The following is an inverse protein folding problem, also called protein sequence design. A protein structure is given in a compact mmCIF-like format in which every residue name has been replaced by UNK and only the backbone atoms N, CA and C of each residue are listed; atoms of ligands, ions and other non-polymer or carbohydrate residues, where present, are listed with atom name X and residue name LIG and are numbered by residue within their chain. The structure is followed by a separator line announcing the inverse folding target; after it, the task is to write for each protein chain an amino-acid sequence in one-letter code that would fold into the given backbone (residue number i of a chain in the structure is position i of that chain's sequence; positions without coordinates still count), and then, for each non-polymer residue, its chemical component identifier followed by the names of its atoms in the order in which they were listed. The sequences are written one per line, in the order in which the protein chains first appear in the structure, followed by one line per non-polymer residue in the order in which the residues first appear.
data_IF_398412082007
#
_entry.id   IF_398412082007
#
_cell.length_a   1.000
_cell.length_b   1.000
_cell.length_c   1.000
_cell.angle_alpha   90.00
_cell.angle_beta   90.00
_cell.angle_gamma   90.00
#
_symmetry.space_group_name_H-M   'P 1'
#
loop_
_entity.id
_entity.type
_entity.pdbx_description
1 polymer ?
#
# COMPACT_ATOMS: atom_id res chain seq x y z
N UNK A 1 13.13 8.78 -23.91
CA UNK A 1 13.13 7.50 -22.82
C UNK A 1 12.20 7.27 -22.35
N UNK A 2 11.43 6.30 -23.09
CA UNK A 2 10.08 5.75 -21.75
C UNK A 2 10.25 4.89 -21.10
N UNK A 3 9.70 4.19 -19.84
CA UNK A 3 9.66 3.28 -19.06
C UNK A 3 8.65 2.38 -19.53
N UNK A 4 9.32 1.38 -19.49
CA UNK A 4 8.11 0.13 -20.06
C UNK A 4 7.09 -0.74 -18.18
N UNK A 5 7.47 0.37 -17.22
CA UNK A 5 6.11 -0.06 -16.82
C UNK A 5 4.76 0.19 -16.67
N UNK A 6 3.99 -0.48 -16.36
CA UNK A 6 2.36 -0.07 -16.68
C UNK A 6 1.90 0.34 -16.12
N UNK A 7 1.25 1.34 -16.57
CA UNK A 7 0.31 2.38 -15.43
C UNK A 7 -1.08 1.76 -15.07
N UNK A 8 -1.55 1.57 -14.01
CA UNK A 8 -3.21 1.69 -13.78
C UNK A 8 -3.58 2.30 -12.99
N UNK A 9 -4.61 3.17 -12.84
CA UNK A 9 -5.34 4.12 -12.54
C UNK A 9 -6.74 3.37 -11.80
N UNK A 10 -6.98 3.06 -10.75
CA UNK A 10 -8.14 2.76 -9.94
C UNK A 10 -9.12 4.03 -9.76
N UNK A 11 -9.90 4.23 -10.66
CA UNK A 11 -11.01 5.22 -10.55
C UNK A 11 -12.27 5.01 -10.09
N UNK A 12 -12.47 6.17 -9.29
CA UNK A 12 -13.94 6.77 -8.82
C UNK A 12 -14.93 6.74 -10.45
N UNK A 13 -16.07 6.70 -10.33
CA UNK A 13 -17.27 7.41 -10.93
C UNK A 13 -17.20 8.96 -11.78
N UNK A 14 -15.87 9.66 -10.69
CA UNK A 14 -16.20 10.79 -10.78
C UNK A 14 -15.41 11.40 -11.47
N UNK A 15 -16.12 12.31 -12.78
CA UNK A 15 -15.53 12.41 -13.96
C UNK A 15 -14.21 13.46 -13.59
N UNK A 16 -14.08 14.23 -12.90
CA UNK A 16 -13.39 15.09 -12.41
C UNK A 16 -11.92 14.49 -11.88
N UNK A 17 -12.49 13.50 -11.27
CA UNK A 17 -11.01 12.82 -10.31
C UNK A 17 -9.89 12.29 -12.03
N UNK A 18 -11.33 11.40 -13.11
CA UNK A 18 -10.62 10.97 -14.09
C UNK A 18 -9.96 12.09 -14.58
N UNK A 19 -10.72 12.82 -15.14
CA UNK A 19 -10.14 14.23 -16.02
C UNK A 19 -8.39 14.76 -15.21
N UNK A 20 -8.82 14.83 -13.82
CA UNK A 20 -7.24 15.25 -13.31
C UNK A 20 -5.86 14.13 -13.59
N UNK A 21 -6.59 12.94 -13.26
CA UNK A 21 -5.39 11.90 -13.37
C UNK A 21 -4.87 11.51 -15.08
N UNK A 22 -6.05 12.34 -15.77
CA UNK A 22 -5.40 12.05 -17.28
C UNK A 22 -4.80 13.16 -17.71
N UNK A 23 -4.40 14.55 -16.92
CA UNK A 23 -3.96 15.47 -16.83
C UNK A 23 -2.46 15.02 -16.90
N UNK A 24 -2.16 14.33 -15.72
CA UNK A 24 -1.24 14.13 -14.71
C UNK A 24 -0.48 13.50 -15.52
N UNK A 25 -1.08 12.30 -15.98
CA UNK A 25 -0.27 11.13 -16.64
C UNK A 25 -0.15 11.41 -18.31
N UNK A 26 -0.16 12.34 -18.61
CA UNK A 26 -0.24 13.14 -20.16
C UNK A 26 1.23 14.01 -19.94
N UNK A 27 0.80 15.05 -18.59
CA UNK A 27 2.05 15.85 -18.59
C UNK A 27 3.53 14.91 -18.07
N UNK A 28 3.41 13.88 -17.81
CA UNK A 28 4.58 12.93 -17.61
C UNK A 28 5.01 11.51 -19.19
N UNK A 29 4.02 11.32 -20.17
CA UNK A 29 4.22 11.09 -21.09
C UNK A 29 4.00 9.24 -20.53
N UNK A 30 3.06 9.07 -19.64
CA UNK A 30 2.36 7.96 -19.21
C UNK A 30 1.20 7.55 -19.43
N UNK A 31 1.35 6.38 -20.65
CA UNK A 31 -0.55 5.84 -20.78
C UNK A 31 -0.76 4.69 -19.60
N UNK A 32 -1.97 5.56 -19.30
CA UNK A 32 -2.28 5.01 -18.10
C UNK A 32 -3.44 3.89 -18.43
N UNK A 33 -3.67 2.68 -17.98
CA UNK A 33 -4.70 2.29 -18.19
C UNK A 33 -5.73 2.58 -16.77
N UNK A 34 -7.19 3.48 -17.34
CA UNK A 34 -8.13 3.31 -16.54
C UNK A 34 -8.93 1.97 -15.59
N UNK A 35 -8.99 1.78 -14.76
CA UNK A 35 -9.60 0.73 -13.99
C UNK A 35 -10.73 1.14 -13.30
N UNK A 36 -11.95 0.95 -13.46
CA UNK A 36 -13.22 1.65 -12.60
C UNK A 36 -13.03 0.69 -11.18
N UNK A 37 -13.53 1.20 -10.19
CA UNK A 37 -13.17 0.44 -8.94
C UNK A 37 -14.61 -0.25 -8.46
N UNK A 38 -14.67 -1.17 -8.12
CA UNK A 38 -15.36 -2.46 -7.86
C UNK A 38 -16.28 -1.78 -6.28
N UNK A 39 -17.52 -1.67 -7.20
CA UNK A 39 -19.02 -1.56 -5.94
C UNK A 39 -18.98 -2.48 -5.71
N UNK A 40 -19.30 -2.99 -4.26
CA UNK A 40 -19.53 -4.67 -3.59
C UNK A 40 -20.90 -4.52 -3.12
N UNK A 41 -21.48 -5.55 -3.86
CA UNK A 41 -23.34 -5.45 -3.70
C UNK A 41 -22.92 -6.90 -2.48
N UNK A 42 -24.54 -7.41 -2.41
CA UNK A 42 -24.61 -8.33 -0.82
C UNK A 42 -24.42 -9.75 -1.04
N UNK A 43 -24.24 -9.67 -2.51
CA UNK A 43 -23.43 -10.99 -2.98
C UNK A 43 -22.20 -11.24 -2.79
N UNK A 44 -21.38 -10.14 -3.08
CA UNK A 44 -19.98 -10.51 -3.27
C UNK A 44 -19.36 -10.44 -1.91
N UNK A 45 -20.48 -9.62 -0.81
CA UNK A 45 -20.05 -9.55 0.30
C UNK A 45 -19.57 -11.18 1.41
N UNK A 46 -20.64 -12.09 0.54
CA UNK A 46 -20.50 -13.54 0.68
C UNK A 46 -19.40 -14.04 0.33
N UNK A 47 -19.31 -14.28 -0.84
CA UNK A 47 -18.39 -15.12 -1.58
C UNK A 47 -16.76 -14.24 -1.61
N UNK A 48 -16.59 -13.57 -1.93
CA UNK A 48 -15.55 -12.78 -2.17
C UNK A 48 -14.83 -12.12 -1.16
N UNK A 49 -15.78 -12.34 0.40
CA UNK A 49 -15.34 -11.35 1.46
C UNK A 49 -15.05 -12.86 2.85
N UNK A 50 -14.16 -12.96 3.29
CA UNK A 50 -13.99 -13.54 4.11
C UNK A 50 -14.20 -13.10 5.81
N UNK A 51 -15.32 -13.83 6.45
CA UNK A 51 -16.20 -13.12 7.77
C UNK A 51 -16.04 -12.12 8.27
N UNK A 52 -17.26 -11.66 6.75
CA UNK A 52 -17.97 -10.08 7.02
C UNK A 52 -19.05 -10.24 7.55
N UNK A 53 -19.60 -9.17 8.95
CA UNK A 53 -19.01 -7.71 8.94
C UNK A 53 -18.14 -8.20 10.09
N UNK A 54 -17.46 -9.26 10.82
CA UNK A 54 -16.59 -9.70 11.92
C UNK A 54 -14.96 -8.94 11.43
N UNK A 55 -15.01 -9.05 10.37
CA UNK A 55 -13.83 -8.65 9.46
C UNK A 55 -13.41 -7.16 9.92
N UNK A 56 -14.54 -5.99 10.35
CA UNK A 56 -14.43 -4.72 10.14
C UNK A 56 -14.21 -3.94 9.34
N UNK A 57 -14.29 -4.49 8.27
CA UNK A 57 -14.31 -3.89 6.46
C UNK A 57 -15.36 -3.28 6.12
N UNK A 58 -15.12 -1.93 5.62
CA UNK A 58 -16.56 -1.01 5.21
C UNK A 58 -16.76 -1.73 3.60
N UNK A 59 -17.43 -1.15 2.79
CA UNK A 59 -18.48 -1.64 1.86
C UNK A 59 -16.68 -1.25 0.45
N UNK A 60 -16.77 0.23 1.17
CA UNK A 60 -15.86 0.75 0.02
C UNK A 60 -14.25 0.40 -0.09
N UNK A 61 -13.62 -0.24 1.38
CA UNK A 61 -12.56 -0.79 1.28
C UNK A 61 -12.65 -1.98 0.98
N UNK A 62 -13.62 -2.89 0.88
CA UNK A 62 -13.70 -3.95 0.09
C UNK A 62 -13.41 -3.87 -1.19
N UNK A 63 -14.37 -3.07 -1.90
CA UNK A 63 -14.11 -2.75 -2.57
C UNK A 63 -12.92 -2.51 -3.82
N UNK A 64 -11.80 -1.15 -2.87
CA UNK A 64 -10.75 -1.19 -3.13
C UNK A 64 -9.79 -2.08 -3.37
N UNK A 65 -9.66 -2.84 -2.52
CA UNK A 65 -9.37 -4.36 -2.16
C UNK A 65 -8.89 -5.51 -3.16
N UNK A 66 -10.69 -5.11 -3.25
CA UNK A 66 -10.80 -5.91 -5.00
C UNK A 66 -10.58 -5.94 -5.87
N UNK A 67 -10.55 -4.45 -5.95
CA UNK A 67 -9.65 -3.44 -6.90
C UNK A 67 -8.07 -3.42 -7.50
N UNK A 68 -7.89 -4.06 -6.13
CA UNK A 68 -6.01 -3.94 -6.39
C UNK A 68 -5.99 -5.63 -6.68
N UNK A 69 -6.55 -6.19 -5.92
CA UNK A 69 -6.35 -7.94 -6.52
C UNK A 69 -6.66 -7.76 -7.74
N UNK A 70 -7.91 -7.37 -8.54
CA UNK A 70 -8.03 -7.67 -10.09
C UNK A 70 -7.05 -6.78 -11.26
N UNK A 71 -6.35 -5.89 -10.53
CA UNK A 71 -5.13 -5.56 -11.39
C UNK A 71 -3.97 -6.40 -10.92
N UNK A 72 -3.72 -6.90 -9.56
CA UNK A 72 -2.84 -8.29 -9.94
C UNK A 72 -3.06 -9.47 -10.19
N UNK A 73 -4.30 -9.73 -10.61
CA UNK A 73 -4.94 -11.05 -11.07
C UNK A 73 -4.50 -10.93 -12.91
N UNK A 74 -4.58 -9.59 -13.09
CA UNK A 74 -4.31 -8.91 -14.62
C UNK A 74 -2.83 -9.40 -15.11
N UNK A 75 -2.20 -8.85 -14.14
CA UNK A 75 -0.68 -8.41 -14.07
C UNK A 75 -0.37 -10.15 -13.96
N UNK A 76 -0.78 -11.08 -13.74
CA UNK A 76 -0.31 -12.40 -13.46
C UNK A 76 -0.38 -13.26 -14.72
N UNK A 77 -2.01 -13.10 -15.11
CA UNK A 77 -2.46 -13.02 -16.82
C UNK A 77 -2.03 -12.85 -18.00
N UNK A 78 -1.87 -11.59 -18.00
CA UNK A 78 -0.93 -10.94 -18.76
C UNK A 78 0.53 -11.08 -19.00
N UNK A 79 1.41 -11.37 -17.91
CA UNK A 79 2.46 -11.89 -17.46
C UNK A 79 3.54 -9.89 -17.59
N UNK A 80 2.54 -8.98 -16.89
CA UNK A 80 2.87 -7.60 -16.84
C UNK A 80 4.10 -7.83 -15.95
N UNK A 81 5.57 -7.35 -16.11
CA UNK A 81 6.33 -7.73 -15.13
C UNK A 81 6.46 -6.43 -14.33
N UNK A 82 6.34 -5.78 -14.27
CA UNK A 82 6.25 -4.51 -13.87
C UNK A 82 5.07 -3.03 -13.49
N UNK A 83 4.34 -3.04 -12.75
CA UNK A 83 3.44 -2.01 -12.93
C UNK A 83 3.01 -0.81 -11.79
N UNK A 84 2.94 0.38 -12.26
CA UNK A 84 2.42 1.42 -11.50
C UNK A 84 1.09 1.63 -11.11
N UNK A 85 0.60 0.94 -9.98
CA UNK A 85 -0.82 0.82 -9.31
C UNK A 85 -1.00 2.51 -8.40
N UNK A 86 -1.82 2.95 -8.96
CA UNK A 86 -2.39 4.43 -8.63
C UNK A 86 -3.73 4.42 -8.27
N UNK A 87 -4.15 5.14 -7.34
CA UNK A 87 -6.01 6.06 -7.20
C UNK A 87 -5.97 7.29 -7.95
N UNK A 88 -7.00 7.49 -8.30
CA UNK A 88 -7.39 9.07 -8.89
C UNK A 88 -7.59 10.23 -8.40
N UNK A 89 -7.11 10.48 -7.49
CA UNK A 89 -6.65 11.75 -6.32
C UNK A 89 -5.06 11.78 -5.73
N UNK A 90 -4.18 11.16 -6.89
CA UNK A 90 -2.44 11.79 -6.67
C UNK A 90 -1.97 12.73 -7.33
N UNK A 91 -0.90 13.17 -7.34
CA UNK A 91 0.29 14.13 -7.92
C UNK A 91 1.32 13.57 -7.97
N UNK A 92 1.92 13.64 -9.62
CA UNK A 92 3.14 13.02 -9.02
C UNK A 92 4.11 14.31 -8.94
N UNK A 93 5.53 14.26 -8.68
CA UNK A 93 6.40 15.23 -8.57
C UNK A 93 7.48 15.17 -10.13
N UNK A 94 7.92 15.95 -10.26
CA UNK A 94 8.97 16.16 -11.76
C UNK A 94 9.31 15.38 -12.17
N UNK A 95 10.36 14.56 -10.84
CA UNK A 95 11.16 13.16 -11.18
C UNK A 95 10.74 11.85 -11.19
N UNK A 96 9.10 12.15 -11.35
CA UNK A 96 8.47 10.46 -11.54
C UNK A 96 9.18 9.44 -12.49
N UNK A 97 9.30 9.72 -13.60
CA UNK A 97 9.83 9.35 -14.62
C UNK A 97 11.34 8.72 -14.67
N UNK A 98 11.68 9.55 -13.87
CA UNK A 98 13.26 9.10 -13.49
C UNK A 98 13.38 8.38 -12.60
N UNK A 99 12.44 8.30 -11.49
CA UNK A 99 12.65 7.27 -10.28
C UNK A 99 12.23 5.51 -10.74
N UNK A 100 10.92 5.90 -12.02
CA UNK A 100 10.18 4.75 -12.28
C UNK A 100 11.38 3.72 -13.04
N UNK A 101 12.15 4.71 -14.16
CA UNK A 101 13.19 3.55 -14.71
C UNK A 101 14.35 3.36 -14.21
N UNK A 102 14.50 4.01 -12.92
CA UNK A 102 15.47 3.47 -11.42
C UNK A 102 14.80 2.29 -11.02
N UNK A 103 13.44 2.14 -10.59
CA UNK A 103 13.80 1.22 -10.35
C UNK A 103 13.27 -0.57 -11.27
N UNK A 104 13.16 0.32 -12.33
CA UNK A 104 13.10 -0.57 -13.44
C UNK A 104 14.10 -1.25 -13.69
N UNK A 105 15.30 -0.62 -13.96
CA UNK A 105 16.80 -1.04 -13.94
C UNK A 105 17.23 -2.32 -12.49
N UNK A 106 16.70 -1.95 -11.75
CA UNK A 106 16.83 -2.37 -10.54
C UNK A 106 15.97 -3.60 -10.43
N UNK A 107 14.69 -3.70 -10.57
CA UNK A 107 13.94 -4.89 -10.41
C UNK A 107 14.44 -5.79 -11.83
N UNK A 108 14.97 -5.40 -12.39
CA UNK A 108 16.06 -6.33 -14.00
C UNK A 108 16.76 -7.27 -13.14
N UNK A 109 16.95 -6.62 -12.05
CA UNK A 109 18.48 -7.69 -11.63
C UNK A 109 18.13 -8.67 -10.27
N UNK A 110 16.91 -8.27 -10.06
CA UNK A 110 16.45 -9.46 -8.49
C UNK A 110 15.40 -10.17 -9.67
N UNK A 111 15.13 -11.28 -8.60
CA UNK A 111 14.15 -12.23 -8.44
C UNK A 111 13.12 -12.24 -7.64
N UNK A 112 13.51 -11.17 -6.38
CA UNK A 112 12.32 -11.43 -5.10
C UNK A 112 11.45 -10.28 -5.53
N UNK A 113 10.09 -10.80 -4.51
CA UNK A 113 9.29 -10.35 -4.97
C UNK A 113 8.94 -8.71 -4.34
N UNK A 114 9.09 -7.30 -5.20
CA UNK A 114 9.18 -6.54 -4.45
C UNK A 114 7.53 -5.07 -4.59
N UNK A 115 7.43 -4.70 -3.46
CA UNK A 115 6.66 -3.88 -3.88
C UNK A 115 7.48 -2.08 -3.25
N UNK A 116 7.38 -1.25 -4.24
CA UNK A 116 8.20 0.03 -3.90
C UNK A 116 7.14 1.32 -3.99
N UNK A 117 6.72 1.33 -2.34
CA UNK A 117 5.65 2.75 -2.12
C UNK A 117 6.34 4.07 -2.76
N UNK A 118 5.56 4.97 -3.47
CA UNK A 118 6.14 5.89 -4.24
C UNK A 118 5.20 7.25 -3.29
N UNK A 119 4.06 6.56 -1.89
CA UNK A 119 3.80 7.89 -1.26
C UNK A 119 4.51 7.95 0.11
N UNK A 120 4.35 9.20 1.02
CA UNK A 120 4.32 9.42 1.98
C UNK A 120 4.34 7.94 3.44
N UNK A 121 5.09 7.74 3.95
CA UNK A 121 5.44 6.65 4.64
C UNK A 121 5.52 7.31 6.48
N UNK A 122 5.26 6.35 7.27
CA UNK A 122 4.86 7.04 8.95
C UNK A 122 6.48 6.58 9.21
N UNK A 123 7.62 5.08 9.26
CA UNK A 123 8.61 4.92 9.63
C UNK A 123 9.54 4.08 8.43
N UNK A 124 10.78 3.84 8.90
CA UNK A 124 11.66 3.11 7.85
C UNK A 124 12.45 2.79 8.39
N UNK A 125 13.33 1.91 7.36
CA UNK A 125 14.80 1.19 8.26
C UNK A 125 15.90 1.79 7.99
N UNK A 126 16.55 2.75 8.28
CA UNK A 126 18.01 3.13 7.43
C UNK A 126 19.20 2.55 7.33
N UNK A 127 19.42 1.68 7.73
CA UNK A 127 20.35 0.79 7.74
C UNK A 127 20.08 -0.74 6.61
N UNK A 128 18.51 -0.28 6.13
CA UNK A 128 18.24 -0.95 4.66
C UNK A 128 17.86 -0.27 3.54
N UNK A 129 19.24 0.12 2.96
CA UNK A 129 18.81 1.26 1.92
C UNK A 129 19.65 1.05 0.55
N UNK A 130 18.52 0.79 0.20
CA UNK A 130 19.20 1.03 -1.54
C UNK A 130 19.23 2.23 -2.43
N UNK A 131 20.36 2.47 -2.65
CA UNK A 131 20.66 3.71 -3.55
C UNK A 131 20.70 3.45 -4.96
N UNK A 132 19.14 3.91 -5.49
CA UNK A 132 19.29 4.13 -7.03
C UNK A 132 19.49 5.69 -7.37
N UNK A 133 20.12 6.17 -9.03
CA UNK A 133 20.17 7.13 -9.51
C UNK A 133 19.75 8.79 -9.03
N UNK A 134 18.13 8.49 -8.65
CA UNK A 134 17.68 9.42 -8.46
C UNK A 134 16.48 9.79 -7.55
N UNK A 135 16.78 8.57 -6.42
CA UNK A 135 16.41 8.29 -5.12
C UNK A 135 16.69 7.19 -4.51
N UNK A 136 16.43 7.18 -2.95
CA UNK A 136 16.93 6.01 -2.20
C UNK A 136 15.68 5.37 -1.70
N UNK A 137 15.75 4.25 -1.95
CA UNK A 137 14.94 2.89 -1.48
C UNK A 137 15.30 2.49 0.11
N UNK A 138 14.38 2.43 0.88
CA UNK A 138 14.30 1.84 2.02
C UNK A 138 13.26 0.96 2.54
N UNK A 139 13.63 -0.11 3.27
CA UNK A 139 13.21 -0.91 3.50
C UNK A 139 12.08 -0.26 4.64
N UNK A 140 10.66 -0.37 4.74
CA UNK A 140 9.43 -0.15 5.12
C UNK A 140 9.74 -0.83 6.78
N UNK A 141 9.18 0.29 7.44
CA UNK A 141 9.30 -0.39 9.09
C UNK A 141 7.25 -0.39 9.06
N UNK A 142 6.76 1.32 9.11
CA UNK A 142 5.80 1.45 9.11
C UNK A 142 5.26 2.44 7.76
N UNK A 143 3.82 1.72 6.88
CA UNK A 143 3.61 2.91 5.83
C UNK A 143 1.77 2.43 6.13
N UNK A 144 1.08 3.70 5.18
CA UNK A 144 -0.37 3.62 5.56
C UNK A 144 -0.66 4.32 4.13
N UNK A 145 -1.59 3.55 3.87
CA UNK A 145 -2.37 3.95 2.43
C UNK A 145 -1.21 3.13 0.95
N UNK A 146 -2.18 2.83 0.08
CA UNK A 146 -2.13 2.47 -1.17
C UNK A 146 -2.24 3.16 -2.72
N UNK A 147 -2.06 4.24 -2.44
CA UNK A 147 -2.67 5.03 -3.34
C UNK A 147 -1.57 5.51 -4.46
N UNK A 148 -0.23 4.73 -4.34
CA UNK A 148 0.67 4.85 -5.25
C UNK A 148 1.91 4.29 -4.98
N UNK A 149 1.97 3.47 -5.46
CA UNK A 149 2.93 2.26 -5.88
C UNK A 149 3.39 1.24 -6.98
N UNK A 150 4.94 1.11 -7.04
CA UNK A 150 5.13 -0.31 -8.14
C UNK A 150 5.43 -1.10 -7.54
N UNK A 151 4.67 -2.54 -8.33
CA UNK A 151 4.69 -3.57 -7.51
C UNK A 151 4.96 -4.82 -9.10
N UNK A 152 6.11 -5.57 -8.72
CA UNK A 152 6.11 -6.60 -9.65
C UNK A 152 5.77 -7.91 -9.73
N UNK A 153 5.74 -8.56 -10.65
CA UNK A 153 4.90 -9.75 -10.93
C UNK A 153 4.59 -10.89 -10.04
N UNK A 154 5.87 -11.12 -8.92
CA UNK A 154 6.03 -11.95 -8.14
C UNK A 154 5.67 -11.22 -7.18
N UNK A 155 5.71 -10.28 -6.44
CA UNK A 155 4.46 -9.45 -5.65
C UNK A 155 3.29 -9.62 -5.96
N UNK A 156 2.74 -9.31 -7.26
CA UNK A 156 1.28 -8.78 -7.66
C UNK A 156 0.97 -10.60 -7.60
N UNK A 157 1.52 -11.63 -7.72
CA UNK A 157 1.30 -13.18 -7.60
C UNK A 157 0.92 -13.16 -6.07
N UNK A 158 1.82 -13.03 -5.47
CA UNK A 158 1.98 -13.43 -4.16
C UNK A 158 0.76 -12.86 -3.42
N UNK A 159 0.53 -11.58 -3.59
CA UNK A 159 -0.67 -10.63 -3.30
C UNK A 159 -1.77 -10.92 -4.03
N UNK A 160 -2.11 -11.01 -4.81
CA UNK A 160 -3.13 -12.02 -5.58
C UNK A 160 -4.16 -13.03 -4.42
N UNK A 161 -2.97 -14.03 -4.36
CA UNK A 161 -3.28 -15.61 -3.65
C UNK A 161 -3.35 -15.35 -2.43
N UNK A 162 -2.71 -14.22 -1.66
CA UNK A 162 -3.16 -13.98 -0.03
C UNK A 162 -4.26 -13.14 0.19
N UNK A 163 -4.45 -12.04 -0.60
CA UNK A 163 -5.62 -11.32 -0.07
C UNK A 163 -6.91 -11.75 -0.48
N UNK A 164 -6.99 -12.79 -1.47
CA UNK A 164 -8.60 -13.35 -1.72
C UNK A 164 -8.53 -14.38 -0.82
N UNK A 165 -9.64 -14.69 -0.33
CA UNK A 165 -11.15 -13.48 -0.52
C UNK A 165 -10.65 -12.78 0.30
N UNK A 166 -10.95 -11.41 0.50
CA UNK A 166 -10.70 -10.42 1.01
C UNK A 166 -11.22 -10.33 2.21
N UNK A 167 -10.00 -9.80 3.43
CA UNK A 167 -9.67 -10.28 4.57
C UNK A 167 -9.03 -8.77 5.43
N UNK A 168 -8.26 -8.36 4.91
CA UNK A 168 -7.55 -7.04 4.64
C UNK A 168 -8.05 -5.84 3.93
N UNK A 169 -7.21 -4.52 4.14
CA UNK A 169 -6.90 -3.42 3.60
C UNK A 169 -6.27 -3.58 2.63
N UNK A 170 -5.68 -3.09 1.45
CA UNK A 170 -4.81 -2.92 0.30
C UNK A 170 -3.92 -2.76 0.79
N UNK A 171 -3.33 -1.90 2.06
CA UNK A 171 -2.49 -1.35 2.28
C UNK A 171 -1.84 -1.87 3.96
N UNK A 172 -2.47 -2.76 4.22
CA UNK A 172 -1.97 -3.92 5.36
C UNK A 172 -0.57 -4.02 5.30
N UNK A 173 0.28 -3.54 4.40
CA UNK A 173 1.96 -3.64 4.55
C UNK A 173 2.54 -4.59 5.23
N UNK A 174 2.63 -4.01 6.65
CA UNK A 174 3.09 -5.24 7.55
C UNK A 174 2.57 -6.51 7.50
N UNK A 175 1.09 -6.99 7.17
CA UNK A 175 0.83 -8.57 6.99
C UNK A 175 1.11 -8.92 5.81
N UNK A 176 1.76 -8.05 4.55
CA UNK A 176 1.95 -8.94 3.60
C UNK A 176 3.31 -8.95 3.65
N UNK A 177 4.08 -8.45 4.04
CA UNK A 177 5.74 -8.49 4.32
C UNK A 177 5.66 -10.16 4.90
N UNK A 178 4.88 -10.13 6.23
CA UNK A 178 5.52 -11.25 6.87
C UNK A 178 4.90 -12.39 7.28
N UNK A 179 3.37 -12.24 5.71
CA UNK A 179 2.59 -13.74 5.78
C UNK A 179 2.77 -13.92 3.84
N UNK A 180 2.32 -13.17 3.09
CA UNK A 180 2.26 -13.16 1.80
C UNK A 180 4.21 -12.78 1.46
N UNK A 181 5.33 -12.88 2.09
CA UNK A 181 6.58 -12.86 1.90
C UNK A 181 6.94 -11.76 0.86
N UNK A 182 6.44 -10.68 0.65
CA UNK A 182 6.63 -9.63 -0.01
C UNK A 182 7.88 -8.51 0.45
N UNK A 183 8.65 -7.96 -0.36
CA UNK A 183 9.49 -7.34 0.16
C UNK A 183 9.26 -5.71 0.01
N UNK A 184 8.91 -4.73 0.92
CA UNK A 184 8.02 -3.53 1.03
C UNK A 184 9.14 -2.37 1.07
N UNK A 185 9.37 -1.83 -0.14
CA UNK A 185 10.52 -0.56 0.38
C UNK A 185 9.82 0.74 0.10
N UNK A 186 10.04 1.84 0.44
CA UNK A 186 9.51 3.24 0.46
C UNK A 186 10.65 4.08 -0.57
N UNK A 187 10.39 5.12 -1.57
CA UNK A 187 11.49 6.19 -2.28
C UNK A 187 11.09 7.31 -1.35
N UNK A 188 12.32 7.40 -1.22
CA UNK A 188 12.83 8.91 -0.19
C UNK A 188 13.68 9.95 -0.90
N UNK A 189 13.15 10.84 -1.23
CA UNK A 189 11.81 11.71 -0.69
C UNK A 189 10.75 10.64 -1.11
N UNK A 190 9.61 11.00 -0.72
CA UNK A 190 8.09 10.30 -1.79
C UNK A 190 7.91 11.11 -3.06
N UNK A 191 7.65 10.91 -4.18
CA UNK A 191 7.46 10.82 -5.77
C UNK A 191 6.05 10.76 -5.87
N UNK A 192 4.81 10.37 -5.40
CA UNK A 192 3.81 10.44 -4.85
C UNK A 192 2.89 11.23 -3.60
N UNK A 193 2.30 12.13 -4.06
CA UNK A 193 1.21 12.87 -3.43
C UNK A 193 -0.56 12.82 -3.57
N UNK A 194 -1.37 13.00 -2.29
CA UNK A 194 -2.21 13.23 -2.43
C UNK A 194 -2.75 14.77 -3.02
N UNK A 195 -3.80 14.40 -3.97
CA UNK A 195 -4.26 15.76 -5.01
C UNK A 195 -5.39 16.85 -4.15
N UNK A 196 -5.45 16.08 -2.77
CA UNK A 196 -6.45 17.08 -1.61
C UNK A 196 -7.79 16.71 -2.18
N UNK A 197 -8.42 16.09 -3.04
CA UNK A 197 -9.65 15.63 -3.20
C UNK A 197 -10.53 15.25 -2.01
N UNK A 198 -11.56 14.92 -1.84
CA UNK A 198 -12.51 14.82 -0.35
C UNK A 198 -12.72 13.35 -0.49
N UNK A 199 -12.41 12.41 0.51
CA UNK A 199 -12.52 11.42 0.43
C UNK A 199 -13.74 10.47 -0.07
N UNK A 200 -14.08 9.79 -1.19
CA UNK A 200 -15.20 9.34 -1.52
C UNK A 200 -15.76 8.41 -0.64
N UNK A 201 -14.36 7.42 0.24
CA UNK A 201 -15.33 6.25 0.91
C UNK A 201 -15.86 7.24 2.35
N UNK A 202 -16.70 6.72 2.68
CA UNK A 202 -17.71 7.42 3.52
C UNK A 202 -17.32 7.48 5.61
N UNK A 203 -17.22 8.72 6.32
CA UNK A 203 -16.63 8.86 7.55
C UNK A 203 -17.44 8.36 8.56
N UNK A 204 -18.21 8.08 8.28
CA UNK A 204 -19.32 7.81 9.70
C UNK A 204 -19.51 6.59 10.30
N UNK A 205 -18.94 5.49 9.78
CA UNK A 205 -18.72 4.47 10.20
C UNK A 205 -17.04 4.59 10.53
N UNK A 206 -15.97 4.85 10.36
CA UNK A 206 -14.54 4.69 10.19
C UNK A 206 -14.65 4.12 11.76
N UNK A 207 -14.21 4.44 12.70
CA UNK A 207 -14.05 4.49 14.25
C UNK A 207 -14.73 2.97 14.70
N UNK A 208 -16.05 2.87 14.99
CA UNK A 208 -16.04 1.21 14.84
C UNK A 208 -15.43 0.15 14.47
N UNK A 209 -15.49 0.07 13.12
CA UNK A 209 -14.51 -0.49 12.31
C UNK A 209 -13.59 -0.97 12.52
N UNK A 210 -12.84 0.31 12.98
CA UNK A 210 -10.88 0.66 13.25
C UNK A 210 -10.87 -0.39 14.37
N UNK A 211 -11.56 -0.34 15.29
CA UNK A 211 -11.80 -1.30 16.35
C UNK A 211 -11.93 -2.68 16.20
N UNK A 212 -13.12 -2.98 15.36
CA UNK A 212 -12.97 -4.48 15.02
C UNK A 212 -11.37 -5.17 14.10
N UNK A 213 -11.27 -4.27 13.20
CA UNK A 213 -9.97 -4.85 12.95
C UNK A 213 -8.91 -4.96 13.69
N UNK A 214 -8.62 -3.93 14.27
CA UNK A 214 -7.44 -4.20 15.60
C UNK A 214 -7.87 -5.49 16.25
N UNK A 215 -8.64 -6.01 16.28
CA UNK A 215 -8.94 -7.21 17.19
C UNK A 215 -9.05 -8.32 16.25
N UNK A 216 -9.20 -8.25 14.67
CA UNK A 216 -9.20 -9.01 13.69
C UNK A 216 -8.07 -9.58 13.08
N UNK A 217 -7.18 -8.58 12.87
CA UNK A 217 -6.25 -8.96 11.99
C UNK A 217 -4.77 -9.26 13.33
N UNK A 218 -4.95 -9.37 14.39
CA UNK A 218 -4.24 -10.60 15.54
C UNK A 218 -4.57 -12.05 15.01
N UNK A 219 -6.04 -12.19 15.67
CA UNK A 219 -6.39 -13.26 15.21
C UNK A 219 -5.84 -13.98 13.99
N UNK A 220 -6.17 -13.18 13.03
CA UNK A 220 -5.67 -13.77 11.51
C UNK A 220 -3.88 -14.19 11.51
N UNK A 221 -3.13 -13.46 12.19
CA UNK A 221 -1.83 -13.51 11.87
C UNK A 221 -1.81 -14.98 13.00
N UNK A 222 -2.51 -15.26 13.72
CA UNK A 222 -2.10 -16.24 14.93
C UNK A 222 -2.39 -17.29 14.32
N UNK A 223 -3.63 -17.61 12.97
CA UNK A 223 -3.79 -18.93 12.28
C UNK A 223 -2.86 -19.20 11.52
N UNK A 224 -1.80 -18.41 11.29
CA UNK A 224 -0.70 -18.54 10.13
C UNK A 224 1.05 -18.40 10.84
N UNK A 225 1.13 -19.61 11.50
CA UNK A 225 1.78 -20.11 11.90
C UNK A 225 3.78 -19.70 11.62
N UNK A 226 3.27 -19.89 10.14
CA UNK A 226 4.25 -19.70 9.71
C UNK A 226 4.83 -17.86 9.51
N UNK A 227 3.58 -17.00 9.32
CA UNK A 227 3.80 -15.77 9.78
C UNK A 227 4.47 -15.03 11.27
N UNK A 228 3.78 -16.04 12.45
CA UNK A 228 4.13 -16.08 13.83
C UNK A 228 5.58 -16.42 13.91
N UNK A 229 5.87 -17.19 13.27
CA UNK A 229 7.28 -17.28 13.43
C UNK A 229 8.14 -16.50 12.49
N UNK A 230 8.31 -16.29 11.00
CA UNK A 230 8.42 -14.75 11.16
C UNK A 230 8.77 -13.42 11.65
N UNK A 231 7.66 -13.58 12.41
CA UNK A 231 7.31 -11.94 13.26
C UNK A 231 8.58 -12.40 14.37
N UNK A 232 8.14 -13.63 15.03
CA UNK A 232 9.03 -13.79 16.30
C UNK A 232 10.18 -13.87 16.33
N UNK A 233 10.79 -14.23 15.10
CA UNK A 233 12.11 -14.60 15.03
C UNK A 233 12.79 -12.64 13.96
N UNK A 234 11.75 -12.11 13.54
CA UNK A 234 12.16 -10.63 13.14
C UNK A 234 12.10 -10.18 14.87
N UNK A 235 11.85 -10.18 15.56
CA UNK A 235 11.30 -9.36 16.76
C UNK A 235 12.68 -9.37 17.68
N UNK A 236 13.55 -10.47 17.68
CA UNK A 236 13.56 -11.21 18.48
C UNK A 236 15.31 -11.35 17.56
N UNK A 237 15.72 -11.79 16.39
CA UNK A 237 17.12 -11.46 15.87
C UNK A 237 17.43 -10.49 14.50
N UNK A 238 16.17 -9.46 14.11
CA UNK A 238 16.27 -8.62 13.26
C UNK A 238 16.13 -7.52 13.98
N UNK A 239 15.20 -7.14 14.58
CA UNK A 239 14.61 -5.74 15.06
C UNK A 239 15.81 -5.09 15.99
N UNK A 240 16.71 -5.66 17.03
CA UNK A 240 17.69 -4.78 17.74
C UNK A 240 18.68 -4.38 16.88
N UNK A 241 18.91 -5.13 15.59
CA UNK A 241 19.87 -3.94 14.69
C UNK A 241 19.39 -3.15 13.80
N UNK A 242 18.05 -2.91 13.98
CA UNK A 242 17.25 -2.32 12.69
C UNK A 242 17.58 -0.66 13.13
N UNK A 243 17.76 0.45 12.54
CA UNK A 243 17.93 1.78 12.91
C UNK A 243 16.64 2.19 12.18
N UNK A 244 16.09 2.31 13.30
CA UNK A 244 13.97 3.01 12.38
C UNK A 244 14.24 4.59 12.65
N UNK A 245 13.74 4.89 11.51
CA UNK A 245 13.21 6.52 11.42
C UNK A 245 12.11 6.65 11.27
N UNK A 246 11.38 7.38 12.16
CA UNK A 246 10.18 7.44 12.15
C UNK A 246 10.11 8.95 11.01
N UNK A 247 9.30 9.24 10.09
CA UNK A 247 8.73 10.47 9.48
C UNK A 247 8.06 11.74 11.21
N UNK A 248 8.82 12.81 11.44
CA UNK A 248 8.66 13.84 12.67
C UNK A 248 7.60 14.22 12.29
N UNK A 249 6.67 13.72 12.49
CA UNK A 249 5.07 14.78 12.72
C UNK A 249 3.85 14.31 13.41
N UNK A 250 4.24 12.92 13.94
CA UNK A 250 3.24 12.24 14.85
C UNK A 250 3.97 12.06 16.30
N UNK A 251 4.74 12.53 16.93
CA UNK A 251 5.50 12.84 18.03
C UNK A 251 4.51 13.85 19.29
N UNK A 252 4.26 15.11 18.45
CA UNK A 252 3.60 15.84 18.99
C UNK A 252 2.53 14.95 19.56
N UNK A 253 1.51 14.10 18.69
CA UNK A 253 0.41 13.81 19.03
C UNK A 253 0.29 12.59 20.19
N UNK A 254 0.94 11.78 20.28
CA UNK A 254 1.75 10.89 21.67
C UNK A 254 1.81 11.54 22.70
N UNK A 255 3.06 12.85 22.32
CA UNK A 255 3.47 13.53 23.62
C UNK A 255 2.46 13.94 24.06
N UNK A 256 1.29 15.46 23.22
CA UNK A 256 0.17 15.56 23.57
C UNK A 256 -0.62 14.75 24.49
N UNK A 257 -0.86 13.93 24.38
CA UNK A 257 -1.59 12.66 24.68
C UNK A 257 -1.22 12.19 26.40
N UNK A 258 -0.14 11.52 26.30
CA UNK A 258 0.72 11.66 27.56
C UNK A 258 0.69 12.82 28.28
N UNK A 259 0.60 14.23 28.05
CA UNK A 259 0.65 14.99 28.73
C UNK A 259 -0.65 15.41 29.60
N UNK A 260 -1.69 15.21 28.36
CA UNK A 260 -3.04 14.77 28.37
C UNK A 260 -3.70 14.14 29.93
N UNK A 261 -3.18 13.14 29.91
CA UNK A 261 -3.04 11.81 30.72
C UNK A 261 -2.82 12.13 32.20
N UNK A 262 -1.03 12.97 31.87
CA UNK A 262 -0.70 13.53 33.39
C UNK A 262 -1.61 14.78 33.93
N UNK A 263 -2.06 15.47 33.27
CA UNK A 263 -2.97 16.16 33.84
C UNK A 263 -4.31 15.82 34.52
N UNK A 264 -4.43 14.68 33.85
CA UNK A 264 -6.14 14.15 34.79
C UNK A 264 -5.74 13.03 35.85
N UNK A 265 -4.21 13.12 36.31
CA UNK A 265 -4.01 12.49 37.29
C UNK A 265 -3.20 13.50 38.72
N UNK A 266 -3.23 14.69 38.47
CA UNK A 266 -2.84 15.18 39.45
C UNK A 266 -4.38 16.57 39.86
#
# INVERSE_FOLDING_TARGET
MHTTIKPFVICSKNPQRRAHMTAELNRYNLNGIFFDGIYVNDQQLKTDVKDYPVNGLSKGEIGCSLSHIEIYKTMVKEKIPLALIMEDDIKFKENIVSVLKDIEEFDEKTDKPFVYLLTPYKAYVENRKIQLKNVALYEIYRADFAYGYVVNLKAAQRLADYLYPVRFTPDDWRYFKFAAKINVYTAIPEIITSANFKSEVGDDCRIALTDKKGKYHPKLMLQDLSALMRIFSFKFFVRPFLKVKSKTNQDNFFEKMKRSIKKRLH
#
